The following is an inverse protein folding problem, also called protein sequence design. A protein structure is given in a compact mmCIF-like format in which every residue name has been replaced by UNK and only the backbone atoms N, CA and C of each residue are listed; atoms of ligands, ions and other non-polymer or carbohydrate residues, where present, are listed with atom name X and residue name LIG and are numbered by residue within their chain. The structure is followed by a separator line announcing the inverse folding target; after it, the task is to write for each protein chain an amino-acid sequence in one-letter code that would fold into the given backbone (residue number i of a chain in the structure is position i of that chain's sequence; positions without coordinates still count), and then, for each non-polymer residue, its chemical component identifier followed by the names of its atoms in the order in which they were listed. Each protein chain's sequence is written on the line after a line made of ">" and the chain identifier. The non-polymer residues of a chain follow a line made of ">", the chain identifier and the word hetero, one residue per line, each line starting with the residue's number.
data_IF_845836293469
#
_entry.id   IF_845836293469
#
_cell.length_a   1.000
_cell.length_b   1.000
_cell.length_c   1.000
_cell.angle_alpha   90.00
_cell.angle_beta   90.00
_cell.angle_gamma   90.00
#
_symmetry.space_group_name_H-M   'P 1'
#
loop_
_entity.id
_entity.type
_entity.pdbx_description
1 polymer ?
#
# COMPACT_ATOMS: atom_id res chain seq x y z
N UNK A 1 18.13 2.37 18.11
CA UNK A 1 17.68 3.22 17.00
C UNK A 1 16.29 3.09 16.63
N UNK A 2 15.94 4.40 15.66
CA UNK A 2 14.62 4.85 15.22
C UNK A 2 14.15 4.75 14.14
N UNK A 3 12.40 4.82 14.00
CA UNK A 3 12.20 5.21 12.78
C UNK A 3 12.39 6.10 12.17
N UNK A 4 12.95 7.44 13.05
CA UNK A 4 13.04 8.86 12.65
C UNK A 4 14.66 8.61 11.08
N UNK A 5 15.40 7.48 12.08
CA UNK A 5 16.83 7.10 11.46
C UNK A 5 16.36 6.16 9.73
N UNK A 6 15.83 5.49 10.14
CA UNK A 6 15.42 4.49 8.81
C UNK A 6 14.75 5.26 8.23
N UNK A 7 13.79 6.57 8.47
CA UNK A 7 12.79 6.88 7.46
C UNK A 7 13.80 8.04 7.21
N UNK A 8 15.42 8.61 7.33
CA UNK A 8 15.74 9.64 7.25
C UNK A 8 17.06 8.84 5.65
N UNK A 9 17.08 7.93 5.84
CA UNK A 9 18.24 6.69 5.42
C UNK A 9 17.03 6.67 3.28
N UNK A 10 15.79 6.25 3.53
CA UNK A 10 14.79 6.55 2.60
C UNK A 10 14.44 7.58 2.19
N UNK A 11 14.62 8.69 2.69
CA UNK A 11 14.78 10.03 2.14
C UNK A 11 15.78 10.61 1.28
N UNK A 12 17.30 10.15 1.80
CA UNK A 12 18.42 10.10 1.67
C UNK A 12 18.52 9.77 -0.02
N UNK A 13 18.27 7.94 -0.14
CA UNK A 13 18.10 7.56 -1.42
C UNK A 13 17.00 8.38 -2.30
N UNK A 14 15.84 8.91 -1.73
CA UNK A 14 14.78 9.14 -2.68
C UNK A 14 15.73 10.31 -3.53
N UNK A 15 16.44 11.44 -2.37
CA UNK A 15 16.58 13.08 -2.80
C UNK A 15 18.23 12.21 -3.69
N UNK A 16 18.97 10.99 -3.71
CA UNK A 16 20.08 11.15 -4.44
C UNK A 16 19.94 10.78 -5.85
N UNK A 17 18.42 10.41 -5.97
CA UNK A 17 18.11 10.22 -7.35
C UNK A 17 16.89 11.29 -7.92
N UNK A 18 17.35 12.06 -7.13
CA UNK A 18 16.59 13.75 -7.61
C UNK A 18 15.17 13.37 -7.87
N UNK A 19 14.42 12.33 -6.99
CA UNK A 19 13.16 12.22 -6.97
C UNK A 19 12.61 13.54 -5.96
N UNK A 20 11.33 13.90 -6.69
CA UNK A 20 10.50 14.42 -5.33
C UNK A 20 9.36 13.55 -4.57
N UNK A 21 9.02 13.53 -3.42
CA UNK A 21 8.15 12.82 -2.86
C UNK A 21 6.71 12.76 -3.78
N UNK A 22 6.31 13.38 -5.28
CA UNK A 22 5.14 13.47 -5.72
C UNK A 22 5.94 11.78 -6.91
N UNK A 23 7.11 11.99 -6.87
CA UNK A 23 7.63 10.81 -8.29
C UNK A 23 7.39 9.81 -7.13
N UNK A 24 8.77 9.32 -6.60
CA UNK A 24 7.84 8.35 -5.27
C UNK A 24 6.42 7.61 -4.94
N UNK A 25 5.79 8.67 -4.77
CA UNK A 25 4.18 8.51 -5.17
C UNK A 25 3.54 7.74 -6.22
N UNK A 26 4.12 8.33 -7.67
CA UNK A 26 3.73 7.55 -8.25
C UNK A 26 4.37 6.40 -8.69
N UNK A 27 5.96 6.34 -8.13
CA UNK A 27 6.06 5.08 -8.69
C UNK A 27 5.50 3.92 -7.84
N UNK A 28 5.43 4.26 -6.79
CA UNK A 28 4.73 3.56 -5.56
C UNK A 28 3.54 3.06 -5.19
N UNK A 29 2.65 4.25 -5.31
CA UNK A 29 1.15 4.16 -5.35
C UNK A 29 1.01 4.51 -3.85
N UNK A 30 1.89 5.27 -3.17
CA UNK A 30 1.70 5.40 -1.77
C UNK A 30 1.66 6.74 -1.47
N UNK A 31 0.44 7.44 -0.75
CA UNK A 31 0.27 9.21 -0.73
C UNK A 31 1.24 9.83 -0.24
N UNK A 32 1.73 10.84 -0.98
CA UNK A 32 2.51 11.98 -0.56
C UNK A 32 2.81 11.61 0.75
N UNK A 33 1.41 11.89 1.48
CA UNK A 33 1.74 12.75 3.04
C UNK A 33 2.01 11.20 3.78
N UNK A 34 1.99 9.83 3.39
CA UNK A 34 2.18 8.50 3.72
C UNK A 34 3.69 8.66 3.78
N UNK A 35 4.18 8.33 2.52
CA UNK A 35 5.65 8.88 2.42
C UNK A 35 6.30 9.75 2.97
N UNK A 36 6.00 11.05 3.00
CA UNK A 36 5.87 12.45 4.39
C UNK A 36 6.30 11.44 6.12
N UNK A 37 5.01 10.51 6.25
CA UNK A 37 5.29 10.14 7.72
C UNK A 37 6.42 9.60 7.86
N UNK A 38 6.58 8.45 6.88
CA UNK A 38 7.17 7.20 6.64
C UNK A 38 8.85 8.12 6.94
N UNK A 39 9.06 8.77 6.15
CA UNK A 39 10.65 9.94 5.67
C UNK A 39 10.95 10.73 7.23
N UNK A 40 10.05 10.83 7.80
CA UNK A 40 10.12 11.13 9.39
C UNK A 40 9.81 10.38 10.68
N UNK A 41 9.73 9.13 10.44
CA UNK A 41 9.36 8.18 11.12
C UNK A 41 8.04 8.34 12.10
N UNK A 42 7.57 9.46 11.78
CA UNK A 42 6.04 9.64 12.13
C UNK A 42 4.75 9.20 12.70
N UNK A 43 5.28 7.95 11.85
CA UNK A 43 4.07 6.53 12.13
C UNK A 43 4.41 5.40 11.73
N UNK A 44 4.27 4.56 12.45
CA UNK A 44 4.14 3.20 11.90
C UNK A 44 3.32 3.13 10.93
N UNK A 45 4.70 2.39 9.54
CA UNK A 45 3.83 1.98 8.34
C UNK A 45 3.11 0.28 8.23
N UNK A 46 2.20 0.67 8.14
CA UNK A 46 1.77 -0.94 7.51
C UNK A 46 2.72 -1.42 6.60
N UNK A 47 2.90 -3.13 6.75
CA UNK A 47 3.58 -3.86 6.11
C UNK A 47 3.79 -4.00 4.43
N UNK A 48 2.20 -3.64 4.06
CA UNK A 48 2.06 -3.24 2.98
C UNK A 48 2.42 -2.39 1.92
N UNK A 49 2.52 -1.50 3.05
CA UNK A 49 3.36 0.11 2.49
C UNK A 49 4.37 -0.01 2.33
N UNK A 50 5.13 -0.43 3.36
CA UNK A 50 6.88 -1.04 3.23
C UNK A 50 7.38 -1.72 1.67
N UNK A 51 6.17 -2.62 1.74
CA UNK A 51 6.63 -3.59 0.43
C UNK A 51 6.56 -2.62 -0.64
N UNK A 52 5.54 -1.74 -0.97
CA UNK A 52 4.98 -0.81 -1.93
C UNK A 52 6.65 -0.12 -2.23
N UNK A 53 6.87 0.62 -1.19
CA UNK A 53 7.79 1.81 -0.81
C UNK A 53 8.97 1.01 -1.82
N UNK A 54 9.68 -0.13 -1.12
CA UNK A 54 10.39 -0.95 -1.26
C UNK A 54 10.50 -1.32 -2.65
N UNK A 55 9.79 -2.04 -3.19
CA UNK A 55 9.12 -1.89 -4.61
C UNK A 55 9.78 -0.77 -5.76
N UNK A 56 9.45 -0.08 -5.24
CA UNK A 56 9.32 1.69 -5.87
C UNK A 56 10.54 1.97 -6.06
N UNK A 57 11.23 1.78 -4.91
CA UNK A 57 12.91 2.33 -4.49
C UNK A 57 13.89 1.15 -5.44
N UNK A 58 13.17 0.11 -5.50
CA UNK A 58 14.11 -1.27 -5.95
C UNK A 58 14.66 -1.81 -4.91
N UNK A 59 14.70 -2.12 -4.02
CA UNK A 59 15.65 -2.17 -2.77
C UNK A 59 14.94 -3.75 -2.16
N UNK A 60 15.21 -4.36 -1.90
CA UNK A 60 15.44 -6.17 -1.48
C UNK A 60 14.22 -5.99 -0.48
N UNK A 61 13.62 -7.14 -0.37
CA UNK A 61 12.28 -7.26 0.84
C UNK A 61 12.85 -6.72 1.66
N UNK A 62 12.02 -6.11 2.73
CA UNK A 62 12.72 -6.21 4.37
C UNK A 62 13.61 -5.40 4.69
N UNK A 63 14.24 -4.60 3.63
CA UNK A 63 15.34 -3.54 4.11
C UNK A 63 14.79 -2.82 4.71
N UNK A 64 13.64 -2.14 5.08
CA UNK A 64 13.08 -1.07 6.00
C UNK A 64 13.39 -1.96 7.61
N UNK A 65 12.90 -2.75 7.75
CA UNK A 65 13.24 -4.04 9.07
C UNK A 65 14.69 -3.87 9.52
N UNK A 66 15.20 -3.96 8.47
CA UNK A 66 16.92 -3.88 8.40
C UNK A 66 17.17 -2.51 9.55
N UNK A 67 17.20 -1.69 8.34
CA UNK A 67 17.27 0.04 8.84
C UNK A 67 16.68 0.32 10.10
N UNK A 68 15.77 -0.14 10.46
CA UNK A 68 14.72 0.07 12.11
C UNK A 68 16.09 -0.27 12.95
N UNK A 69 16.82 -1.69 12.74
CA UNK A 69 17.53 -1.95 14.44
C UNK A 69 18.97 -1.53 13.74
N UNK A 70 19.45 -1.32 12.25
CA UNK A 70 21.06 -0.84 12.18
C UNK A 70 21.19 0.57 12.72
N UNK A 71 22.44 0.64 13.29
CA UNK A 71 23.38 1.58 13.96
C UNK A 71 23.46 2.51 13.29
N UNK A 72 23.77 1.99 11.96
CA UNK A 72 24.23 3.16 10.86
C UNK A 72 22.94 2.48 9.55
N UNK A 73 21.86 2.99 9.70
CA UNK A 73 21.10 2.92 9.01
C UNK A 73 21.50 3.08 7.06
N UNK A 74 22.02 4.60 7.00
CA UNK A 74 22.66 5.08 6.20
C UNK A 74 23.77 3.98 5.11
N UNK A 75 24.77 3.55 5.97
CA UNK A 75 26.12 2.51 5.86
C UNK A 75 24.98 1.48 5.23
N UNK A 76 24.18 0.64 6.57
CA UNK A 76 23.27 -0.15 5.74
C UNK A 76 23.17 -0.51 4.58
N UNK A 77 21.88 0.71 4.27
CA UNK A 77 21.09 0.91 3.25
C UNK A 77 21.94 1.02 1.72
N UNK A 78 23.37 1.13 1.56
CA UNK A 78 24.45 1.21 0.91
C UNK A 78 25.17 0.24 0.49
N UNK A 79 25.36 -0.79 1.88
CA UNK A 79 25.40 -2.06 2.08
C UNK A 79 24.62 -3.22 0.75
N UNK A 80 23.06 -2.98 1.52
CA UNK A 80 22.45 -3.64 0.46
C UNK A 80 22.08 -3.17 -0.70
N UNK A 81 22.42 -1.74 -1.11
CA UNK A 81 22.21 -1.62 -2.35
C UNK A 81 23.59 -2.03 -3.31
N UNK A 82 24.66 -2.18 -2.68
CA UNK A 82 26.12 -2.74 -3.39
C UNK A 82 26.33 -4.20 -3.46
N UNK A 83 24.79 -4.62 -2.42
CA UNK A 83 25.94 -6.37 -2.46
C UNK A 83 24.64 -7.02 -3.25
N UNK A 84 23.78 -6.04 -3.95
CA UNK A 84 23.10 -6.38 -5.01
C UNK A 84 23.74 -6.76 -6.05
N UNK A 85 24.35 -8.00 -6.49
CA UNK A 85 24.98 -8.01 -8.29
C UNK A 85 23.92 -6.86 -8.92
N UNK A 86 24.44 -6.24 -10.32
CA UNK A 86 23.48 -7.07 -11.07
C UNK A 86 23.11 -8.53 -11.63
N UNK A 87 22.04 -8.74 -10.49
CA UNK A 87 21.46 -9.70 -11.05
C UNK A 87 20.35 -9.19 -12.36
N UNK A 88 20.79 -9.77 -13.12
CA UNK A 88 19.57 -9.85 -14.23
C UNK A 88 18.72 -10.54 -13.56
N UNK A 89 17.51 -9.42 -13.76
CA UNK A 89 15.89 -10.30 -13.12
C UNK A 89 16.06 -11.81 -13.56
N UNK A 90 16.28 -12.52 -12.64
CA UNK A 90 16.28 -13.92 -13.07
C UNK A 90 15.34 -14.22 -13.96
N UNK A 91 15.93 -14.47 -15.59
CA UNK A 91 14.70 -14.41 -16.46
C UNK A 91 13.13 -14.58 -16.28
N UNK A 92 12.66 -13.52 -16.13
CA UNK A 92 10.65 -14.31 -15.17
C UNK A 92 10.85 -15.92 -15.68
N UNK A 93 10.84 -16.64 -14.96
CA UNK A 93 10.53 -17.67 -14.98
C UNK A 93 9.63 -18.03 -16.12
N UNK A 94 10.12 -18.14 -17.52
CA UNK A 94 8.84 -18.03 -18.81
C UNK A 94 8.39 -19.59 -18.40
N UNK A 95 7.94 -20.85 -17.73
CA UNK A 95 7.62 -21.70 -16.98
C UNK A 95 6.30 -21.21 -16.46
N UNK A 96 5.11 -21.44 -17.00
CA UNK A 96 3.83 -21.59 -16.93
C UNK A 96 4.32 -21.81 -14.88
N UNK A 97 3.69 -20.30 -14.41
CA UNK A 97 3.30 -20.43 -13.38
C UNK A 97 2.13 -22.22 -13.45
N UNK A 98 2.14 -23.13 -13.02
CA UNK A 98 1.57 -24.51 -12.64
C UNK A 98 1.45 -23.50 -11.73
N UNK A 99 -0.02 -23.39 -10.79
CA UNK A 99 -0.89 -23.13 -9.89
C UNK A 99 -1.30 -24.56 -10.09
N UNK A 100 -1.00 -25.60 -8.69
CA UNK A 100 -1.41 -26.67 -8.72
C UNK A 100 -3.28 -25.82 -7.86
N UNK A 101 -4.14 -25.89 -8.97
CA UNK A 101 -5.59 -25.69 -8.41
C UNK A 101 -5.94 -26.89 -7.82
N UNK A 102 -5.68 -27.16 -6.44
CA UNK A 102 -6.33 -28.62 -5.71
C UNK A 102 -7.64 -28.15 -5.93
N UNK A 103 -8.49 -28.94 -6.14
CA UNK A 103 -9.53 -29.35 -6.15
C UNK A 103 -10.65 -29.03 -5.00
N UNK A 104 -9.93 -28.00 -4.05
CA UNK A 104 -11.05 -28.11 -2.91
C UNK A 104 -11.45 -26.40 -3.05
N UNK A 105 -12.13 -25.92 -4.08
CA UNK A 105 -12.37 -24.90 -4.25
C UNK A 105 -13.88 -24.29 -4.24
N UNK A 106 -14.36 -25.93 -4.21
CA UNK A 106 -15.97 -25.99 -3.91
C UNK A 106 -16.56 -25.59 -2.76
N UNK A 107 -15.42 -25.86 -1.44
CA UNK A 107 -15.91 -25.39 0.12
C UNK A 107 -15.91 -23.74 -0.49
N UNK A 108 -15.14 -22.98 -0.87
CA UNK A 108 -15.21 -21.44 -1.59
C UNK A 108 -16.04 -20.75 -2.19
N UNK A 109 -16.57 -21.69 -3.25
CA UNK A 109 -16.97 -20.98 -3.71
C UNK A 109 -18.88 -21.54 -3.51
N UNK A 110 -19.11 -22.34 -2.51
CA UNK A 110 -20.34 -22.84 -1.92
C UNK A 110 -19.88 -21.33 -1.06
N UNK A 111 -19.44 -20.53 -0.35
CA UNK A 111 -19.14 -19.69 0.68
C UNK A 111 -18.99 -18.83 0.07
N UNK A 112 -19.03 -18.22 -1.17
CA UNK A 112 -19.12 -16.93 -1.81
C UNK A 112 -20.45 -16.63 -2.28
N UNK A 113 -21.03 -17.88 -2.58
CA UNK A 113 -22.67 -17.89 -3.09
C UNK A 113 -23.35 -17.65 -2.22
N UNK A 114 -23.32 -18.41 -0.72
CA UNK A 114 -23.84 -18.11 0.56
C UNK A 114 -23.56 -16.51 0.55
N UNK A 115 -23.25 -15.53 0.52
CA UNK A 115 -22.40 -14.51 0.84
C UNK A 115 -23.15 -13.61 -0.29
N UNK A 116 -23.50 -14.05 -1.28
CA UNK A 116 -23.96 -13.12 -2.37
C UNK A 116 -25.81 -13.19 -2.36
N UNK A 117 -25.92 -14.53 -1.84
CA UNK A 117 -27.28 -14.40 -1.49
C UNK A 117 -27.77 -13.74 -0.04
N UNK A 118 -26.77 -14.09 0.67
CA UNK A 118 -26.96 -12.93 1.59
C UNK A 118 -27.10 -11.54 1.86
N UNK A 119 -26.14 -10.86 0.84
CA UNK A 119 -26.15 -9.62 0.17
C UNK A 119 -27.51 -9.51 -0.18
N UNK A 120 -27.72 -9.88 -1.51
CA UNK A 120 -28.68 -9.73 -2.24
C UNK A 120 -30.27 -9.67 -1.42
N UNK A 121 -30.38 -10.39 0.23
CA UNK A 121 -31.57 -10.48 0.47
C UNK A 121 -31.43 -9.59 1.52
N UNK A 122 -30.30 -8.96 2.01
CA UNK A 122 -30.10 -7.70 2.47
C UNK A 122 -30.89 -6.68 1.79
N UNK A 123 -30.02 -6.37 0.21
CA UNK A 123 -30.32 -5.29 -0.94
C UNK A 123 -32.33 -5.24 -0.97
N UNK A 124 -32.50 -6.45 -1.05
CA UNK A 124 -34.24 -6.63 -0.92
C UNK A 124 -35.39 -6.01 -0.01
N UNK A 125 -34.22 -6.35 1.60
CA UNK A 125 -34.31 -5.73 2.70
C UNK A 125 -34.40 -3.83 2.74
N UNK A 126 -34.13 -3.40 1.87
CA UNK A 126 -33.93 -1.99 2.11
C UNK A 126 -35.04 -1.53 1.88
N UNK A 127 -35.19 -0.23 2.35
CA UNK A 127 -36.63 0.49 2.33
C UNK A 127 -36.58 1.44 0.83
N UNK A 128 -37.64 1.34 0.25
CA UNK A 128 -37.75 1.31 -1.12
C UNK A 128 -36.30 2.98 -1.36
N UNK A 129 -35.99 3.29 -1.98
CA UNK A 129 -35.13 4.40 -2.04
C UNK A 129 -36.05 6.02 -2.38
N UNK A 130 -36.29 6.21 -0.62
CA UNK A 130 -37.28 7.57 -0.71
C UNK A 130 -36.25 8.52 -0.94
N UNK A 131 -35.80 9.32 -2.16
CA UNK A 131 -35.13 10.56 -1.51
C UNK A 131 -35.99 11.45 -1.44
N UNK A 132 -36.17 11.83 -0.18
CA UNK A 132 -36.76 12.89 0.66
C UNK A 132 -36.63 12.99 1.53
N UNK A 133 -36.04 12.59 2.80
CA UNK A 133 -35.38 13.06 3.31
C UNK A 133 -34.46 14.12 3.65
N UNK A 134 -33.54 13.74 3.05
CA UNK A 134 -31.72 14.43 2.34
C UNK A 134 -32.12 15.87 1.60
N UNK A 135 -33.16 15.78 0.88
CA UNK A 135 -33.33 16.86 -0.06
C UNK A 135 -33.95 18.16 0.28
N UNK A 136 -35.05 17.79 1.28
CA UNK A 136 -35.75 18.82 2.08
C UNK A 136 -34.51 19.39 3.13
N UNK A 137 -33.35 19.01 3.30
CA UNK A 137 -32.35 19.41 4.41
C UNK A 137 -31.74 20.76 3.82
N UNK A 138 -31.25 20.06 2.38
CA UNK A 138 -30.59 20.51 1.43
C UNK A 138 -30.88 22.01 1.01
N UNK A 139 -32.74 21.66 0.52
CA UNK A 139 -33.06 23.11 0.70
C UNK A 139 -33.44 23.86 1.60
N UNK A 140 -33.48 23.51 2.87
CA UNK A 140 -33.91 24.70 3.96
C UNK A 140 -32.27 25.20 4.09
N UNK A 141 -31.24 24.81 3.77
CA UNK A 141 -29.84 25.52 4.30
C UNK A 141 -29.28 26.60 3.22
N UNK A 142 -30.16 26.24 2.09
CA UNK A 142 -29.79 27.28 0.69
C UNK A 142 -31.10 28.68 0.72
N UNK A 143 -32.07 28.23 1.84
CA UNK A 143 -33.05 29.57 1.77
C UNK A 143 -32.44 30.33 3.22
N UNK A 144 -31.87 29.68 4.17
CA UNK A 144 -31.13 30.57 4.93
C UNK A 144 -30.14 31.37 5.19
N UNK A 145 -29.58 31.53 3.58
CA UNK A 145 -28.04 32.37 3.31
C UNK A 145 -28.62 33.20 2.04
N UNK A 146 -30.03 33.95 2.34
CA UNK A 146 -30.60 35.26 1.36
C UNK A 146 -31.05 36.03 2.48
#
# INVERSE_FOLDING_TARGET
>A
MSRESAGAAIRALRESRDWSLADLAAATGVSIMGLSYLERGARKPHKSTVQKIENGLGLPPGTYSRLLVAADPEAELARLMAAQPAAEMPARRTGPVVVDRHSDTEVLEGYAEAQLDALKSAIDRLPATTSNEYETYILSVDRSVR
#
